data_IF_246939556167
#
_entry.id   IF_246939556167
#
_cell.length_a   1.000
_cell.length_b   1.000
_cell.length_c   1.000
_cell.angle_alpha   90.00
_cell.angle_beta   90.00
_cell.angle_gamma   90.00
#
_symmetry.space_group_name_H-M   'P 1'
#
loop_
_entity.id
_entity.type
_entity.pdbx_description
1 polymer ?
#
# COMPACT_ATOMS: atom_id res chain seq x y z
N UNK A 1 17.12 -28.72 -3.68
CA UNK A 1 17.31 -26.77 -2.86
C UNK A 1 18.09 -26.36 -1.88
N UNK A 2 18.73 -25.34 -2.32
CA UNK A 2 19.64 -24.57 -1.07
C UNK A 2 18.77 -24.50 0.27
N UNK A 3 19.82 -24.30 1.07
CA UNK A 3 19.32 -23.78 2.78
C UNK A 3 18.42 -22.59 2.46
N UNK A 4 18.65 -22.05 2.16
CA UNK A 4 18.18 -20.54 1.68
C UNK A 4 16.72 -20.80 1.08
N UNK A 5 16.77 -21.38 0.41
CA UNK A 5 15.01 -21.98 -0.39
C UNK A 5 14.54 -22.54 0.93
N UNK A 6 15.14 -23.35 1.50
CA UNK A 6 14.05 -24.01 2.16
C UNK A 6 13.77 -23.02 3.56
N UNK A 7 15.14 -22.45 4.07
CA UNK A 7 14.51 -21.15 5.31
C UNK A 7 13.43 -20.53 4.71
N UNK A 8 13.56 -19.96 3.39
CA UNK A 8 12.29 -19.01 2.55
C UNK A 8 11.15 -19.59 2.86
N UNK A 9 11.08 -20.82 2.48
CA UNK A 9 9.82 -21.54 1.99
C UNK A 9 9.18 -21.68 3.82
N UNK A 10 9.86 -22.17 4.34
CA UNK A 10 9.50 -22.37 6.16
C UNK A 10 8.89 -21.22 6.17
N UNK A 11 9.44 -20.01 6.34
CA UNK A 11 9.45 -18.57 6.66
C UNK A 11 7.79 -18.49 6.05
N UNK A 12 7.54 -18.21 4.80
CA UNK A 12 6.27 -18.12 3.88
C UNK A 12 5.26 -18.49 4.45
N UNK A 13 5.64 -19.88 4.70
CA UNK A 13 4.32 -20.66 5.31
C UNK A 13 4.00 -20.43 6.37
N UNK A 14 5.01 -20.39 7.75
CA UNK A 14 4.76 -20.08 8.57
C UNK A 14 3.90 -18.79 8.95
N UNK A 15 4.25 -17.35 8.19
CA UNK A 15 3.49 -16.16 7.93
C UNK A 15 2.04 -16.25 7.35
N UNK A 16 2.16 -17.43 6.54
CA UNK A 16 0.69 -17.42 5.48
C UNK A 16 -0.24 -18.70 6.44
N UNK A 17 0.27 -19.15 7.63
CA UNK A 17 -0.59 -20.07 8.67
C UNK A 17 -1.15 -18.91 9.37
N UNK A 18 -0.07 -18.05 10.24
CA UNK A 18 -0.27 -17.03 10.78
C UNK A 18 -1.45 -16.25 10.66
N UNK A 19 -1.28 -15.33 9.77
CA UNK A 19 -2.57 -14.51 8.53
C UNK A 19 -3.98 -15.91 8.25
N UNK A 20 -3.48 -16.78 7.90
CA UNK A 20 -4.81 -17.86 7.67
C UNK A 20 -5.55 -17.92 9.33
N UNK A 21 -4.83 -18.44 9.86
CA UNK A 21 -5.59 -18.86 11.57
C UNK A 21 -6.18 -17.49 11.70
N UNK A 22 -5.50 -16.35 12.27
CA UNK A 22 -6.17 -15.17 12.14
C UNK A 22 -7.31 -14.83 11.43
N UNK A 23 -7.13 -15.31 9.97
CA UNK A 23 -8.47 -15.61 9.43
C UNK A 23 -10.02 -15.96 9.95
N UNK A 24 -8.75 -17.13 10.07
CA UNK A 24 -9.80 -18.96 10.60
C UNK A 24 -10.52 -19.17 12.21
N UNK A 25 -9.70 -18.25 13.07
CA UNK A 25 -9.78 -18.62 14.19
C UNK A 25 -10.88 -17.22 14.73
N UNK A 26 -11.45 -16.92 14.15
CA UNK A 26 -12.95 -15.31 14.88
C UNK A 26 -13.37 -16.54 15.70
N UNK A 27 -13.04 -17.10 16.79
CA UNK A 27 -13.75 -17.02 18.11
C UNK A 27 -13.25 -15.96 19.38
N UNK A 28 -13.08 -14.64 19.23
CA UNK A 28 -13.52 -14.16 19.64
C UNK A 28 -14.61 -13.80 20.25
N UNK A 29 -16.27 -13.93 20.36
CA UNK A 29 -17.07 -13.47 20.93
C UNK A 29 -17.10 -11.73 20.81
N UNK A 30 -17.33 -11.24 20.42
CA UNK A 30 -17.88 -9.91 20.68
C UNK A 30 -17.23 -8.53 19.71
N UNK A 31 -16.37 -8.78 18.56
CA UNK A 31 -16.54 -7.91 17.33
C UNK A 31 -16.78 -8.32 16.36
N UNK A 32 -17.85 -8.01 15.48
CA UNK A 32 -17.62 -6.89 14.52
C UNK A 32 -17.32 -6.90 13.46
N UNK A 33 -16.50 -7.91 13.24
CA UNK A 33 -15.56 -8.17 11.64
C UNK A 33 -16.53 -8.43 10.47
N UNK A 34 -16.78 -7.56 9.99
CA UNK A 34 -17.90 -7.92 8.63
C UNK A 34 -16.33 -7.79 7.29
N UNK A 35 -16.01 -9.35 7.14
CA UNK A 35 -15.29 -9.88 5.78
C UNK A 35 -15.70 -9.21 4.70
N UNK A 36 -16.77 -8.82 4.68
CA UNK A 36 -17.57 -7.97 3.16
C UNK A 36 -16.69 -6.75 2.96
N UNK A 37 -17.13 -5.87 3.86
CA UNK A 37 -16.55 -4.49 4.61
C UNK A 37 -14.70 -4.52 4.44
N UNK A 38 -14.18 -5.53 4.83
CA UNK A 38 -12.79 -5.69 4.91
C UNK A 38 -12.11 -5.96 3.52
N UNK A 39 -12.95 -6.76 2.39
CA UNK A 39 -12.62 -6.90 1.21
C UNK A 39 -12.94 -5.81 0.29
N UNK A 40 -13.97 -4.82 0.76
CA UNK A 40 -14.16 -3.49 0.13
C UNK A 40 -12.90 -2.69 0.35
N UNK A 41 -12.53 -2.59 1.17
CA UNK A 41 -10.93 -1.97 1.95
C UNK A 41 -10.21 -2.09 1.10
N UNK A 42 -9.96 -3.40 0.78
CA UNK A 42 -8.61 -3.87 0.17
C UNK A 42 -9.12 -3.37 -1.18
N UNK A 43 -10.13 -3.76 -2.27
CA UNK A 43 -10.21 -3.56 -3.19
C UNK A 43 -9.77 -2.14 -3.50
N UNK A 44 -10.46 -0.92 -2.66
CA UNK A 44 -10.65 0.50 -2.74
C UNK A 44 -9.07 0.96 -2.57
N UNK A 45 -8.11 0.60 -1.78
CA UNK A 45 -6.91 0.84 -1.57
C UNK A 45 -5.81 0.19 -3.04
N UNK A 46 -6.11 -0.63 -3.32
CA UNK A 46 -5.87 -1.37 -4.72
C UNK A 46 -6.44 -0.78 -5.44
N UNK A 47 -7.10 -0.43 -5.54
CA UNK A 47 -7.57 0.74 -6.75
C UNK A 47 -6.89 2.30 -6.61
N UNK A 48 -6.66 2.85 -5.67
CA UNK A 48 -6.20 4.44 -5.55
C UNK A 48 -4.83 3.89 -5.83
N UNK A 49 -4.52 2.56 -5.21
CA UNK A 49 -2.56 2.36 -5.41
C UNK A 49 -2.66 2.93 -7.91
N UNK A 50 -3.45 1.71 -7.95
CA UNK A 50 -3.58 1.82 -9.45
C UNK A 50 -3.93 3.20 -9.92
N UNK A 51 -4.61 3.68 -9.56
CA UNK A 51 -5.09 4.97 -9.69
C UNK A 51 -3.87 6.30 -9.73
N UNK A 52 -3.55 6.05 -8.73
CA UNK A 52 -1.94 7.06 -8.11
C UNK A 52 -0.88 7.20 -9.13
N UNK A 53 -0.74 5.51 -9.47
CA UNK A 53 0.26 5.22 -10.66
C UNK A 53 0.44 5.56 -11.88
N UNK A 54 -1.23 5.56 -11.99
CA UNK A 54 -1.57 6.30 -13.42
C UNK A 54 -1.46 7.56 -13.66
N UNK A 55 -1.57 8.52 -12.55
CA UNK A 55 -1.29 9.63 -12.57
C UNK A 55 -0.04 10.00 -12.35
N UNK A 56 1.04 9.29 -11.88
CA UNK A 56 2.53 9.84 -11.77
C UNK A 56 2.89 9.27 -13.27
N UNK A 57 2.39 7.81 -14.15
CA UNK A 57 2.91 8.03 -15.22
C UNK A 57 2.41 8.92 -15.95
N UNK A 58 1.61 9.91 -15.90
CA UNK A 58 0.86 10.92 -16.81
C UNK A 58 1.82 11.54 -16.39
N UNK A 59 1.95 11.91 -15.71
CA UNK A 59 2.80 13.39 -15.25
C UNK A 59 4.82 13.55 -15.58
N UNK A 60 4.72 11.80 -15.33
CA UNK A 60 6.25 11.74 -16.28
C UNK A 60 6.64 12.32 -17.79
N UNK A 61 5.48 12.27 -18.71
CA UNK A 61 5.29 12.61 -19.48
C UNK A 61 5.80 13.84 -20.04
N UNK A 62 5.96 15.07 -18.30
CA UNK A 62 5.95 16.51 -18.75
C UNK A 62 7.10 16.59 -18.06
N UNK A 63 8.26 15.65 -17.73
CA UNK A 63 9.11 15.68 -16.95
C UNK A 63 9.60 14.52 -15.92
N UNK A 64 11.15 15.18 -15.45
CA UNK A 64 11.19 14.02 -14.35
C UNK A 64 10.56 14.42 -13.16
N UNK A 65 9.91 12.95 -12.22
CA UNK A 65 9.54 13.35 -11.60
C UNK A 65 9.93 12.54 -10.19
N UNK A 66 10.20 11.32 -10.13
CA UNK A 66 11.38 10.60 -9.49
C UNK A 66 12.91 10.71 -9.49
N UNK A 67 13.55 10.90 -8.25
CA UNK A 67 14.40 10.70 -8.23
C UNK A 67 15.02 9.64 -7.16
N UNK A 68 16.90 9.17 -7.28
CA UNK A 68 16.73 8.08 -6.31
C UNK A 68 17.68 8.91 -4.87
N UNK A 69 17.95 10.04 -5.29
CA UNK A 69 18.61 11.26 -4.17
C UNK A 69 18.45 12.58 -4.37
N UNK A 70 17.84 13.29 -3.56
CA UNK A 70 17.94 14.81 -3.71
C UNK A 70 19.56 15.33 -4.11
N UNK A 71 20.42 15.01 -4.10
CA UNK A 71 21.56 15.87 -4.14
C UNK A 71 22.18 15.34 -5.64
N UNK A 72 22.16 14.48 -6.02
CA UNK A 72 22.55 13.52 -7.12
C UNK A 72 21.35 14.41 -8.30
N UNK A 73 20.11 14.33 -7.55
CA UNK A 73 19.02 14.38 -8.86
C UNK A 73 19.05 13.16 -10.10
N UNK A 74 19.71 12.15 -9.79
CA UNK A 74 19.69 10.79 -10.50
C UNK A 74 18.21 10.16 -11.12
N UNK A 75 17.75 10.90 -12.29
CA UNK A 75 16.78 10.11 -12.61
C UNK A 75 15.72 8.82 -12.33
N UNK A 76 14.73 8.93 -12.18
CA UNK A 76 14.36 7.32 -12.04
C UNK A 76 13.62 6.97 -13.47
N UNK A 77 13.60 5.82 -14.04
CA UNK A 77 13.06 5.32 -15.20
C UNK A 77 11.79 5.66 -14.95
N UNK A 78 10.61 5.99 -15.23
CA UNK A 78 8.93 6.21 -15.22
C UNK A 78 8.46 3.91 -15.67
N UNK A 79 8.83 3.43 -15.42
CA UNK A 79 8.57 2.14 -15.73
C UNK A 79 7.26 2.01 -14.53
N UNK A 80 6.15 1.35 -15.52
CA UNK A 80 5.30 0.98 -14.90
C UNK A 80 5.25 0.36 -13.32
N UNK A 81 6.70 -0.77 -12.86
CA UNK A 81 7.04 -0.94 -12.37
C UNK A 81 7.68 -0.15 -11.01
N UNK A 82 8.04 0.62 -10.89
CA UNK A 82 8.72 1.58 -9.84
C UNK A 82 7.50 2.69 -9.95
N UNK A 83 6.62 2.53 -10.82
CA UNK A 83 5.90 3.51 -10.70
C UNK A 83 4.83 3.28 -9.55
N UNK A 84 4.15 1.90 -9.75
CA UNK A 84 3.40 1.00 -9.24
C UNK A 84 4.36 1.25 -7.52
N UNK A 85 5.54 0.58 -7.35
CA UNK A 85 6.38 0.45 -6.24
C UNK A 85 5.92 1.36 -5.93
N UNK A 86 6.47 3.08 -6.15
CA UNK A 86 6.11 4.31 -5.60
C UNK A 86 4.63 5.04 -4.77
N UNK A 87 4.16 4.47 -5.91
CA UNK A 87 2.54 4.33 -5.04
C UNK A 87 2.16 3.72 -3.90
N UNK A 88 2.47 2.11 -3.78
CA UNK A 88 2.32 1.36 -3.19
C UNK A 88 2.76 1.75 -1.56
N UNK A 89 4.04 2.11 -2.01
CA UNK A 89 5.39 2.52 -0.79
C UNK A 89 4.50 3.77 -0.11
N UNK A 90 3.84 4.57 -1.23
CA UNK A 90 3.38 6.23 -0.45
C UNK A 90 1.78 5.75 0.45
N UNK A 91 1.07 4.75 -0.50
CA UNK A 91 -0.24 5.00 0.02
C UNK A 91 0.13 3.82 1.62
N UNK A 92 1.15 2.81 1.55
CA UNK A 92 0.65 2.28 2.78
C UNK A 92 2.09 3.20 3.70
N UNK A 93 2.13 4.41 4.07
CA UNK A 93 2.88 5.15 4.59
C UNK A 93 4.40 4.59 4.99
N UNK A 94 5.18 3.26 3.73
CA UNK A 94 6.45 2.77 4.19
C UNK A 94 7.30 4.27 3.68
N UNK A 95 7.44 4.90 2.92
CA UNK A 95 8.24 5.55 2.63
C UNK A 95 9.81 5.02 2.93
N UNK A 96 10.52 4.36 1.99
CA UNK A 96 11.48 3.62 2.11
C UNK A 96 12.78 4.57 1.74
N UNK A 97 12.50 5.57 1.40
CA UNK A 97 13.38 6.67 0.73
C UNK A 97 14.26 6.04 -0.37
N UNK A 98 14.16 5.28 -1.65
CA UNK A 98 14.48 4.84 -2.72
C UNK A 98 14.32 5.41 -3.56
N UNK A 99 13.17 5.69 -3.79
CA UNK A 99 12.07 6.79 -4.68
C UNK A 99 11.84 7.66 -4.46
N UNK A 100 12.48 8.87 -4.72
CA UNK A 100 11.75 10.53 -3.93
C UNK A 100 11.39 11.04 -5.02
N UNK A 101 9.78 11.62 -4.79
CA UNK A 101 9.22 12.57 -5.49
C UNK A 101 9.86 14.46 -5.42
N UNK A 102 9.55 14.66 -7.22
CA UNK A 102 10.18 15.94 -6.94
C UNK A 102 9.17 16.67 -7.84
N UNK A 103 8.95 17.86 -8.11
CA UNK A 103 8.12 18.84 -8.84
C UNK A 103 6.68 18.66 -7.96
N UNK A 104 5.70 18.19 -9.05
CA UNK A 104 4.41 18.28 -8.82
C UNK A 104 4.31 16.98 -8.08
N UNK A 105 4.71 15.70 -8.40
CA UNK A 105 4.53 14.37 -8.12
C UNK A 105 4.62 14.20 -5.90
N UNK A 106 4.88 15.52 -5.83
CA UNK A 106 5.11 15.49 -4.12
C UNK A 106 3.88 15.86 -3.63
N UNK A 107 3.11 16.74 -4.34
CA UNK A 107 1.50 17.29 -4.08
C UNK A 107 0.49 15.68 -4.01
N UNK A 108 0.99 15.27 -5.28
CA UNK A 108 0.27 13.91 -5.18
C UNK A 108 0.38 12.84 -4.16
N UNK A 109 1.79 12.64 -4.07
CA UNK A 109 2.08 11.86 -2.93
C UNK A 109 1.86 12.28 -1.49
N UNK A 110 1.57 14.08 -1.32
CA UNK A 110 1.08 13.76 0.20
C UNK A 110 -0.18 13.48 -0.10
N UNK A 111 -1.01 13.91 -0.71
CA UNK A 111 -2.63 13.55 -0.96
C UNK A 111 -2.67 11.88 -0.94
N UNK A 112 -1.90 11.05 -1.65
CA UNK A 112 -1.79 9.69 -1.31
C UNK A 112 -1.67 8.88 -0.31
N UNK A 113 -0.63 9.81 0.59
CA UNK A 113 -0.18 9.21 1.86
C UNK A 113 -1.38 9.41 2.54
N UNK A 114 -1.98 10.42 2.61
CA UNK A 114 -3.52 11.66 3.38
C UNK A 114 -4.29 9.87 3.50
N UNK A 115 -4.77 9.97 2.05
CA UNK A 115 -5.71 8.70 1.56
C UNK A 115 -5.53 6.87 1.65
N UNK A 116 -4.14 7.01 1.80
CA UNK A 116 -3.97 5.35 2.54
C UNK A 116 -3.84 5.39 4.41
N UNK A 117 -3.74 6.94 5.26
CA UNK A 117 -4.36 6.67 6.46
C UNK A 117 -5.65 6.93 6.90
N UNK A 118 -6.56 7.58 5.71
CA UNK A 118 -7.70 8.33 6.20
C UNK A 118 -8.44 6.82 5.76
N UNK A 119 -8.30 6.46 4.50
CA UNK A 119 -9.59 5.25 3.99
C UNK A 119 -9.82 4.50 5.07
N UNK A 120 -8.67 3.62 5.67
CA UNK A 120 -9.11 2.93 6.29
C UNK A 120 -9.26 2.81 8.11
N UNK A 121 -8.64 4.23 8.55
CA UNK A 121 -9.69 4.75 9.71
C UNK A 121 -11.04 5.27 9.52
N UNK A 122 -10.92 5.81 8.13
CA UNK A 122 -13.17 6.11 8.27
C UNK A 122 -13.98 4.88 8.10
N UNK A 123 -13.24 3.80 7.65
CA UNK A 123 -13.22 2.09 7.07
C UNK A 123 -13.56 1.65 8.70
N UNK A 124 -12.44 1.67 9.83
CA UNK A 124 -12.67 1.11 11.30
C UNK A 124 -13.97 1.75 12.11
N UNK A 125 -13.80 3.40 11.61
CA UNK A 125 -14.72 4.50 12.29
C UNK A 125 -16.18 3.67 12.06
N UNK A 126 -16.22 3.38 10.77
CA UNK A 126 -18.17 2.85 10.46
C UNK A 126 -18.53 1.59 10.73
N UNK A 127 -17.34 0.38 11.49
CA UNK A 127 -17.34 -0.76 11.11
C UNK A 127 -18.33 -0.73 12.60
N UNK A 128 -17.13 0.35 13.68
CA UNK A 128 -17.81 0.41 15.11
C UNK A 128 -18.71 0.80 15.34
N UNK A 129 -19.04 1.64 14.23
CA UNK A 129 -20.90 2.71 14.41
C UNK A 129 -22.41 2.05 13.86
N UNK A 130 -21.85 1.40 12.55
CA UNK A 130 -22.93 0.24 12.35
C UNK A 130 -23.34 -0.83 13.32
N UNK A 131 -22.67 -1.45 14.91
CA UNK A 131 -23.09 -2.04 14.96
C UNK A 131 -23.62 -1.68 16.46
N UNK A 132 -24.00 -0.65 16.88
CA UNK A 132 -24.87 0.08 17.82
C UNK A 132 -26.31 0.31 17.22
N UNK A 133 -26.58 0.25 15.62
CA UNK A 133 -28.06 0.06 15.31
C UNK A 133 -28.45 -1.15 15.12
#
# INVERSE_FOLDING_TARGET
MSVNSILLTIALLFVGLNVFTFFRRQTYKQTGFDMRLFSHLFVSLFGVMIGFALIYYALSRDGVILVTSLETMNAVDPSWRNLLYFSGVTLLSIGFGDLLPIGPARLFALLEAAIGILLPTAFFVKSIYKKED
#
